data_IF_404994737314
#
_entry.id   IF_404994737314
#
_cell.length_a   1.000
_cell.length_b   1.000
_cell.length_c   1.000
_cell.angle_alpha   90.00
_cell.angle_beta   90.00
_cell.angle_gamma   90.00
#
_symmetry.space_group_name_H-M   'P 1'
#
loop_
_entity.id
_entity.type
_entity.pdbx_description
1 polymer ?
#
# COMPACT_ATOMS: atom_id res chain seq x y z
N UNK A 1 -20.13 -31.41 -9.74
CA UNK A 1 -21.43 -30.25 -9.48
C UNK A 1 -21.46 -30.15 -8.28
N UNK A 2 -21.01 -29.19 -7.97
CA UNK A 2 -21.62 -28.38 -6.73
C UNK A 2 -20.98 -26.86 -6.73
N UNK A 3 -21.34 -26.14 -7.92
CA UNK A 3 -20.57 -24.78 -7.66
C UNK A 3 -22.12 -24.02 -7.16
N UNK A 4 -22.32 -23.68 -5.72
CA UNK A 4 -23.24 -22.92 -5.34
C UNK A 4 -23.21 -21.41 -5.61
N UNK A 5 -24.04 -20.76 -6.69
CA UNK A 5 -24.20 -19.64 -6.76
C UNK A 5 -24.14 -18.31 -6.11
N UNK A 6 -23.10 -17.68 -5.55
CA UNK A 6 -23.16 -16.51 -4.79
C UNK A 6 -24.31 -15.28 -5.93
N UNK A 7 -25.12 -15.09 -5.42
CA UNK A 7 -26.05 -14.61 -5.83
C UNK A 7 -25.59 -12.85 -6.13
N UNK A 8 -25.86 -13.08 -7.35
CA UNK A 8 -25.72 -11.56 -8.24
C UNK A 8 -26.11 -10.12 -7.56
N UNK A 9 -26.97 -10.76 -6.83
CA UNK A 9 -27.98 -9.63 -6.08
C UNK A 9 -27.48 -8.74 -5.32
N UNK A 10 -26.36 -8.60 -4.70
CA UNK A 10 -25.40 -8.32 -3.94
C UNK A 10 -24.43 -7.09 -4.49
N UNK A 11 -23.60 -7.30 -5.69
CA UNK A 11 -22.59 -6.46 -6.28
C UNK A 11 -23.52 -5.44 -6.93
N UNK A 12 -24.78 -5.24 -6.53
CA UNK A 12 -25.18 -4.15 -7.84
C UNK A 12 -25.59 -2.80 -6.67
N UNK A 13 -25.33 -2.73 -5.62
CA UNK A 13 -25.69 -1.80 -4.55
C UNK A 13 -24.81 -0.38 -4.97
N UNK A 14 -23.43 -0.23 -5.81
CA UNK A 14 -22.62 0.97 -6.03
C UNK A 14 -22.83 0.82 -7.55
N UNK A 15 -23.25 0.33 -8.39
CA UNK A 15 -23.34 0.54 -9.69
C UNK A 15 -21.49 0.16 -10.63
N UNK A 16 -20.92 -0.89 -10.07
CA UNK A 16 -19.90 -1.41 -10.56
C UNK A 16 -20.05 -2.35 -11.25
N UNK A 17 -19.93 -2.00 -12.55
CA UNK A 17 -20.18 -3.18 -13.12
C UNK A 17 -18.10 -3.45 -13.74
N UNK A 18 -18.39 -4.93 -14.01
CA UNK A 18 -17.10 -5.82 -14.41
C UNK A 18 -17.22 -5.83 -15.91
N UNK A 19 -15.89 -5.45 -16.57
CA UNK A 19 -16.09 -5.55 -17.79
C UNK A 19 -14.68 -6.24 -18.77
N UNK A 20 -15.08 -7.10 -19.69
CA UNK A 20 -13.94 -8.02 -20.29
C UNK A 20 -13.91 -9.31 -19.54
N UNK A 21 -12.99 -10.36 -19.67
CA UNK A 21 -13.37 -11.76 -19.51
C UNK A 21 -11.67 -11.86 -18.51
N UNK A 22 -11.77 -12.93 -17.53
CA UNK A 22 -10.90 -13.00 -16.52
C UNK A 22 -9.27 -13.43 -16.99
N UNK A 23 -8.08 -12.46 -17.00
CA UNK A 23 -7.41 -12.56 -16.87
C UNK A 23 -7.09 -10.97 -18.32
N UNK A 24 -7.91 -10.60 -18.27
CA UNK A 24 -8.29 -9.33 -19.20
C UNK A 24 -9.50 -8.16 -19.18
N UNK A 25 -9.82 -8.08 -17.93
CA UNK A 25 -10.68 -7.50 -17.45
C UNK A 25 -10.77 -6.29 -16.26
N UNK A 26 -11.77 -5.30 -15.92
CA UNK A 26 -11.58 -4.33 -14.99
C UNK A 26 -13.13 -4.36 -14.14
N UNK A 27 -12.77 -3.61 -13.18
CA UNK A 27 -14.80 -3.53 -12.39
C UNK A 27 -14.55 -1.77 -12.37
N UNK A 28 -15.25 -0.95 -12.57
CA UNK A 28 -15.45 0.32 -12.83
C UNK A 28 -15.02 1.06 -11.31
N UNK A 29 -15.45 0.63 -10.38
CA UNK A 29 -15.11 0.89 -9.31
C UNK A 29 -14.91 -0.07 -8.06
N UNK A 30 -14.65 0.24 -6.91
CA UNK A 30 -14.43 -0.58 -5.62
C UNK A 30 -15.03 0.67 -4.21
N UNK A 31 -15.45 -0.13 -3.21
CA UNK A 31 -15.85 0.15 -2.19
C UNK A 31 -14.50 0.35 -1.18
N UNK A 32 -14.36 2.14 -1.22
CA UNK A 32 -13.68 3.08 -0.55
C UNK A 32 -13.98 2.68 1.47
N UNK A 33 -12.65 2.83 2.08
CA UNK A 33 -12.97 2.85 3.31
C UNK A 33 -13.89 4.26 4.05
N UNK A 34 -14.52 4.16 5.04
CA UNK A 34 -14.84 5.22 5.37
C UNK A 34 -13.92 6.91 5.70
N UNK A 35 -14.08 7.72 5.30
CA UNK A 35 -13.39 8.81 5.08
C UNK A 35 -12.85 8.63 6.49
N UNK A 36 -13.63 8.94 7.71
CA UNK A 36 -12.85 9.59 9.31
C UNK A 36 -12.10 8.37 9.25
N UNK A 37 -11.81 6.75 8.44
CA UNK A 37 -10.52 6.32 9.18
C UNK A 37 -9.60 6.43 7.88
N UNK A 38 -9.49 7.05 7.02
CA UNK A 38 -8.34 7.70 5.86
C UNK A 38 -7.82 9.20 7.05
N UNK A 39 -8.66 10.16 7.09
CA UNK A 39 -8.22 10.92 8.23
C UNK A 39 -7.79 10.70 9.34
N UNK A 40 -8.12 9.73 10.13
CA UNK A 40 -7.28 9.34 11.39
C UNK A 40 -6.30 8.45 11.12
N UNK A 41 -6.06 7.85 10.18
CA UNK A 41 -4.41 7.16 9.34
C UNK A 41 -3.40 8.33 9.09
N UNK A 42 -4.24 9.46 8.14
CA UNK A 42 -3.36 10.18 7.93
C UNK A 42 -2.49 11.33 9.65
N UNK A 43 -3.58 11.90 10.19
CA UNK A 43 -3.09 12.68 10.95
C UNK A 43 -2.71 11.45 12.05
N UNK A 44 -2.37 10.48 12.35
CA UNK A 44 -1.26 9.16 12.88
C UNK A 44 -0.31 9.43 12.01
N UNK A 45 0.11 9.57 10.99
CA UNK A 45 1.49 9.44 10.09
C UNK A 45 1.61 11.14 10.11
N UNK A 46 1.14 11.98 10.09
CA UNK A 46 1.44 13.45 10.46
C UNK A 46 2.22 13.80 11.62
N UNK A 47 1.28 13.00 12.67
CA UNK A 47 1.73 13.38 14.12
C UNK A 47 3.29 12.44 14.71
N UNK A 48 3.61 11.21 14.70
CA UNK A 48 4.11 10.54 14.27
C UNK A 48 5.56 10.61 13.33
N UNK A 49 5.50 10.99 12.11
CA UNK A 49 6.26 11.35 11.09
C UNK A 49 6.89 9.62 10.48
N UNK A 50 6.47 8.74 11.44
CA UNK A 50 6.50 7.22 10.57
C UNK A 50 5.69 6.47 11.30
N UNK A 51 4.68 5.80 10.51
CA UNK A 51 3.70 5.00 10.83
C UNK A 51 4.07 3.30 10.95
N UNK A 52 4.62 3.24 9.59
CA UNK A 52 4.48 1.46 9.47
C UNK A 52 5.01 0.64 10.34
N UNK A 53 6.05 0.76 10.99
CA UNK A 53 5.98 0.02 11.96
C UNK A 53 4.91 -0.41 13.10
N UNK A 54 4.25 0.88 13.95
CA UNK A 54 3.52 0.99 14.71
C UNK A 54 1.97 0.16 14.08
N UNK A 55 1.54 0.41 12.74
CA UNK A 55 0.84 -0.68 12.14
C UNK A 55 1.08 -1.89 11.57
N UNK A 56 2.60 -2.10 11.95
CA UNK A 56 2.57 -3.41 11.28
C UNK A 56 3.05 -4.55 12.64
N UNK A 57 3.03 -3.46 13.87
CA UNK A 57 3.13 -4.62 15.26
C UNK A 57 1.91 -4.52 15.25
N UNK A 58 0.42 -3.91 15.34
CA UNK A 58 -0.66 -4.23 15.45
C UNK A 58 -0.99 -5.04 14.35
N UNK A 59 -0.85 -5.37 13.23
CA UNK A 59 -1.05 -6.69 12.35
C UNK A 59 -0.69 -7.66 12.61
N UNK A 60 0.08 -7.81 13.56
CA UNK A 60 1.00 -9.29 13.81
C UNK A 60 2.15 -9.40 13.69
N UNK A 61 2.60 -8.17 12.48
CA UNK A 61 4.05 -8.29 12.01
C UNK A 61 4.12 -8.78 10.54
N UNK A 62 2.75 -9.03 9.74
CA UNK A 62 3.01 -9.91 9.30
C UNK A 62 2.19 -8.97 7.29
N UNK A 63 1.61 -7.94 7.65
CA UNK A 63 1.57 -7.33 6.68
C UNK A 63 2.48 -6.69 5.72
N UNK A 64 3.41 -6.45 6.00
CA UNK A 64 4.37 -5.74 5.30
C UNK A 64 5.43 -6.24 4.02
N UNK A 65 5.26 -5.27 2.99
CA UNK A 65 5.80 -5.61 2.08
C UNK A 65 6.82 -6.30 1.94
N UNK A 66 7.45 -6.83 0.96
CA UNK A 66 9.17 -7.27 0.72
C UNK A 66 9.64 -5.65 0.83
N UNK A 67 10.75 -5.85 1.81
CA UNK A 67 11.84 -4.39 1.80
C UNK A 67 12.53 -4.01 0.28
N UNK A 68 12.23 -5.02 -0.84
CA UNK A 68 12.89 -4.31 -2.01
C UNK A 68 11.93 -3.23 -2.35
N UNK A 69 10.36 -3.14 -1.77
CA UNK A 69 9.19 -2.16 -2.15
C UNK A 69 10.24 -1.12 -1.16
N UNK A 70 10.66 0.17 -1.92
CA UNK A 70 11.42 1.33 -1.37
C UNK A 70 10.69 2.89 -1.83
N UNK A 71 10.64 3.40 -0.80
CA UNK A 71 10.23 5.21 -1.52
C UNK A 71 11.80 5.43 -2.40
N UNK A 72 11.33 5.76 -3.73
CA UNK A 72 12.23 6.41 -4.43
C UNK A 72 12.98 7.39 -4.06
N UNK A 73 12.95 8.47 -2.81
CA UNK A 73 13.70 9.23 -1.97
C UNK A 73 13.06 8.96 -0.80
N UNK A 74 14.19 9.40 -0.09
CA UNK A 74 14.15 9.84 1.73
C UNK A 74 12.28 10.63 2.31
N UNK A 75 11.85 10.33 3.04
CA UNK A 75 10.75 11.29 3.32
C UNK A 75 9.63 11.13 2.73
N UNK A 76 9.17 10.17 1.65
CA UNK A 76 8.17 9.88 1.03
C UNK A 76 7.12 9.12 2.00
N UNK A 77 6.32 9.95 2.03
CA UNK A 77 4.99 9.61 2.94
C UNK A 77 3.51 9.38 1.91
N UNK A 78 2.84 8.06 2.64
CA UNK A 78 1.50 8.11 1.73
C UNK A 78 0.74 7.26 2.80
N UNK A 79 -0.89 7.43 2.40
CA UNK A 79 -1.74 6.95 3.04
C UNK A 79 -2.96 7.25 1.99
N UNK A 80 -3.99 6.02 1.93
CA UNK A 80 -4.81 6.07 0.95
C UNK A 80 -5.33 4.60 0.77
N UNK A 81 -6.76 4.84 -0.11
CA UNK A 81 -7.21 3.20 -0.21
C UNK A 81 -6.62 3.03 -1.94
N UNK A 82 -6.23 1.54 -1.63
CA UNK A 82 -5.94 0.61 -2.62
C UNK A 82 -6.85 0.88 -4.11
N UNK A 83 -6.08 1.50 -5.17
CA UNK A 83 -6.75 0.87 -6.47
C UNK A 83 -5.97 -0.13 -7.22
N UNK A 84 -6.43 -1.54 -7.24
CA UNK A 84 -5.50 -2.32 -7.74
C UNK A 84 -5.44 -2.60 -9.29
N UNK A 85 -3.99 -3.08 -9.73
CA UNK A 85 -4.07 -3.00 -11.26
C UNK A 85 -2.80 -4.54 -11.01
N UNK A 86 -3.05 -5.62 -12.09
CA UNK A 86 -2.32 -6.27 -12.28
C UNK A 86 -1.70 -6.74 -13.71
N UNK A 87 -0.54 -6.57 -14.15
CA UNK A 87 0.10 -6.40 -15.67
C UNK A 87 0.67 -7.47 -15.80
N UNK A 88 1.32 -8.25 -17.06
CA UNK A 88 2.87 -8.90 -17.02
C UNK A 88 4.16 -7.60 -17.03
N UNK A 89 4.81 -8.25 -16.53
CA UNK A 89 6.21 -7.57 -16.06
C UNK A 89 6.46 -6.24 -17.05
N UNK A 90 6.31 -6.69 -18.59
CA UNK A 90 6.84 -5.71 -19.33
C UNK A 90 5.77 -4.82 -19.84
N UNK A 91 4.43 -4.74 -19.44
CA UNK A 91 3.79 -4.05 -20.38
C UNK A 91 2.88 -2.97 -19.49
N UNK A 92 2.17 -2.08 -19.52
CA UNK A 92 1.60 -1.10 -18.92
C UNK A 92 0.22 -0.38 -19.61
N UNK A 93 -0.57 -1.23 -20.16
CA UNK A 93 -1.84 -0.69 -20.88
C UNK A 93 -2.65 -0.63 -20.11
N UNK A 94 -2.94 -1.40 -19.12
CA UNK A 94 -3.92 -1.55 -17.93
C UNK A 94 -3.63 -0.59 -16.73
N UNK A 95 -2.69 -0.27 -16.60
CA UNK A 95 -1.86 0.87 -15.68
C UNK A 95 -2.55 2.12 -16.61
N UNK A 96 -2.82 2.42 -17.91
CA UNK A 96 -2.80 3.55 -18.62
C UNK A 96 -4.44 3.72 -17.81
N UNK A 97 -5.26 2.52 -18.45
CA UNK A 97 -6.69 2.40 -18.26
C UNK A 97 -6.84 2.62 -16.81
N UNK A 98 -5.71 1.94 -15.57
CA UNK A 98 -6.26 2.30 -14.16
C UNK A 98 -6.92 3.65 -13.84
N UNK A 99 -5.72 4.03 -14.46
CA UNK A 99 -5.47 6.24 -14.51
C UNK A 99 -6.91 6.69 -14.87
N UNK A 100 -7.67 6.05 -15.80
CA UNK A 100 -8.91 6.49 -15.76
C UNK A 100 -9.95 6.30 -14.91
N UNK A 101 -9.85 5.53 -13.57
CA UNK A 101 -10.65 4.83 -13.13
C UNK A 101 -10.76 5.12 -11.81
N UNK A 102 -9.65 5.97 -11.16
CA UNK A 102 -8.79 6.23 -9.98
C UNK A 102 -9.88 7.68 -9.35
N UNK A 103 -10.01 7.93 -8.54
CA UNK A 103 -10.38 9.19 -7.41
C UNK A 103 -8.98 9.82 -6.75
N UNK A 104 -8.91 11.07 -6.58
CA UNK A 104 -8.22 11.76 -5.61
C UNK A 104 -8.65 11.63 -4.41
N UNK A 105 -6.94 11.21 -3.56
CA UNK A 105 -6.42 10.30 -2.81
C UNK A 105 -6.34 8.87 -2.75
N UNK A 106 -6.55 8.21 -3.91
CA UNK A 106 -6.30 7.22 -4.16
C UNK A 106 -4.96 6.93 -3.96
N UNK A 107 -4.24 4.92 -4.13
CA UNK A 107 -3.01 4.75 -3.79
C UNK A 107 -3.46 3.44 -5.51
N UNK A 108 -2.76 4.08 -6.21
CA UNK A 108 -2.58 3.55 -7.51
C UNK A 108 -1.40 2.15 -6.82
N UNK A 109 -1.60 0.62 -6.87
CA UNK A 109 -0.99 -0.62 -6.75
C UNK A 109 -1.03 -1.59 -7.25
N UNK A 110 0.31 -1.76 -8.29
CA UNK A 110 0.78 -2.59 -9.47
C UNK A 110 1.52 -3.82 -9.28
N UNK A 111 0.60 -4.83 -9.53
CA UNK A 111 0.99 -5.91 -9.43
C UNK A 111 2.51 -6.25 -10.73
N UNK A 112 3.15 -5.89 -10.97
CA UNK A 112 4.48 -6.56 -12.12
C UNK A 112 5.01 -7.30 -11.79
N UNK A 113 4.85 -8.18 -10.67
CA UNK A 113 5.14 -9.91 -10.81
C UNK A 113 6.55 -9.70 -9.92
N UNK A 114 6.92 -8.41 -10.10
CA UNK A 114 8.48 -8.24 -9.37
C UNK A 114 9.71 -8.06 -10.23
N UNK A 115 8.97 -7.94 -11.40
CA UNK A 115 10.22 -7.58 -12.50
C UNK A 115 11.33 -6.80 -12.43
N UNK A 116 12.09 -6.88 -12.82
CA UNK A 116 13.13 -5.93 -12.29
C UNK A 116 14.31 -5.34 -13.57
N UNK A 117 13.91 -6.63 -15.34
CA UNK A 117 14.36 -5.83 -16.48
C UNK A 117 13.66 -4.56 -17.07
N UNK A 118 12.07 -4.33 -16.59
CA UNK A 118 11.82 -3.34 -17.25
C UNK A 118 10.95 -2.25 -16.37
N UNK A 119 11.12 -1.19 -17.13
CA UNK A 119 10.12 -0.03 -16.13
C UNK A 119 8.60 -0.03 -16.63
N UNK A 120 7.78 -0.52 -15.48
CA UNK A 120 6.80 -0.23 -15.92
C UNK A 120 5.87 1.16 -16.44
N UNK A 121 6.35 2.17 -15.70
CA UNK A 121 5.77 3.52 -15.45
C UNK A 121 7.04 4.49 -15.22
N UNK A 122 7.25 5.57 -16.22
CA UNK A 122 7.97 6.41 -16.02
C UNK A 122 6.87 8.54 -15.38
N UNK A 123 8.00 9.49 -15.86
CA UNK A 123 7.61 10.64 -15.65
C UNK A 123 6.46 11.19 -15.64
N UNK A 124 6.08 11.29 -17.34
CA UNK A 124 4.42 11.00 -17.70
C UNK A 124 3.28 10.79 -16.80
N UNK A 125 3.58 9.26 -16.97
CA UNK A 125 2.53 8.80 -16.06
C UNK A 125 2.08 8.84 -14.57
N UNK A 126 3.37 9.62 -13.74
CA UNK A 126 3.32 10.25 -12.81
C UNK A 126 2.79 11.71 -12.50
N UNK A 127 2.84 12.32 -13.55
CA UNK A 127 2.41 13.81 -13.82
C UNK A 127 0.85 13.86 -14.10
N UNK A 128 0.43 11.94 -15.03
CA UNK A 128 -1.12 12.38 -14.98
C UNK A 128 -1.29 12.23 -13.53
N UNK A 129 -1.22 11.42 -13.11
CA UNK A 129 -1.78 10.70 -11.28
C UNK A 129 -1.34 11.77 -10.35
N UNK A 130 -0.04 13.07 -10.38
CA UNK A 130 -0.59 14.08 -9.42
C UNK A 130 -1.56 14.81 -9.96
N UNK A 131 -1.66 14.65 -11.21
CA UNK A 131 -2.80 15.92 -12.25
C UNK A 131 -4.11 15.31 -11.20
N UNK A 132 -4.78 14.10 -11.74
CA UNK A 132 -5.75 13.25 -11.16
C UNK A 132 -5.74 13.43 -9.60
N UNK A 133 -4.74 13.28 -8.67
CA UNK A 133 -5.23 13.78 -7.54
C UNK A 133 -4.78 12.38 -6.66
N UNK A 134 -3.84 11.69 -7.18
CA UNK A 134 -3.36 10.49 -6.20
C UNK A 134 -2.99 10.79 -5.06
N UNK A 135 -2.67 9.94 -4.46
CA UNK A 135 -2.04 9.84 -2.83
C UNK A 135 -0.55 9.71 -3.12
N UNK A 136 -0.27 8.74 -4.60
CA UNK A 136 1.02 8.09 -4.62
C UNK A 136 0.65 6.50 -5.56
N UNK A 137 1.92 6.26 -5.24
CA UNK A 137 1.86 4.94 -6.15
C UNK A 137 3.05 3.82 -5.76
N UNK A 138 2.75 2.60 -5.41
CA UNK A 138 3.48 1.25 -5.01
C UNK A 138 3.57 0.56 -6.36
N UNK A 139 5.11 0.13 -6.64
CA UNK A 139 5.39 -0.80 -7.92
C UNK A 139 5.92 -2.34 -7.49
N UNK A 140 5.13 -3.19 -7.83
CA UNK A 140 6.10 -4.55 -7.88
C UNK A 140 6.69 -4.64 -9.20
N UNK A 141 7.70 -3.74 -9.12
CA UNK A 141 8.53 -3.86 -10.80
C UNK A 141 9.20 -2.64 -10.24
N UNK A 142 9.75 -2.46 -11.86
CA UNK A 142 10.47 -1.14 -11.80
C UNK A 142 9.88 0.07 -12.49
N UNK A 143 10.28 1.06 -11.99
CA UNK A 143 9.99 2.76 -12.70
C UNK A 143 11.22 3.24 -13.38
N UNK A 144 11.08 4.48 -14.32
CA UNK A 144 12.17 5.39 -14.66
C UNK A 144 11.96 6.66 -14.92
N UNK A 145 12.88 7.54 -15.15
CA UNK A 145 12.59 8.73 -15.12
C UNK A 145 12.57 9.38 -13.63
N UNK A 146 13.53 8.60 -12.91
CA UNK A 146 13.51 8.64 -11.21
C UNK A 146 13.83 10.12 -10.50
N UNK A 147 15.36 10.92 -11.72
CA UNK A 147 15.33 11.83 -10.97
C UNK A 147 13.71 13.20 -10.86
N UNK A 148 13.30 12.85 -12.68
CA UNK A 148 12.08 14.24 -12.67
C UNK A 148 10.88 13.70 -11.52
N UNK A 149 10.81 12.02 -10.94
CA UNK A 149 10.00 11.62 -9.93
C UNK A 149 10.30 12.44 -8.79
N UNK A 150 11.95 12.50 -8.19
CA UNK A 150 12.01 12.51 -6.78
C UNK A 150 11.62 14.26 -6.92
N UNK A 151 11.90 15.00 -7.78
CA UNK A 151 12.11 16.54 -7.77
C UNK A 151 10.45 16.79 -7.69
N UNK A 152 9.74 15.80 -8.31
CA UNK A 152 8.06 16.14 -8.39
C UNK A 152 7.63 15.84 -6.67
N UNK A 153 8.52 15.36 -5.97
CA UNK A 153 7.88 15.26 -4.27
C UNK A 153 6.83 14.10 -4.72
N UNK A 154 6.09 13.58 -5.66
CA UNK A 154 5.09 12.81 -5.68
C UNK A 154 5.57 11.31 -5.14
N UNK A 155 4.84 10.59 -3.99
CA UNK A 155 5.46 9.09 -3.15
C UNK A 155 4.87 8.20 -4.26
N UNK A 156 6.57 7.50 -4.55
CA UNK A 156 6.38 6.18 -5.25
C UNK A 156 7.56 5.31 -4.53
N UNK A 157 6.41 4.52 -4.28
CA UNK A 157 7.41 3.12 -3.93
C UNK A 157 7.39 1.84 -4.74
N UNK A 158 8.87 1.37 -4.81
CA UNK A 158 9.35 0.47 -6.39
C UNK A 158 10.06 -0.41 -5.68
N UNK A 159 10.12 -1.68 -6.79
CA UNK A 159 11.26 -2.60 -6.59
C UNK A 159 12.23 -2.04 -7.04
N UNK A 160 12.31 -1.27 -8.23
CA UNK A 160 14.04 -0.67 -8.89
C UNK A 160 13.84 0.52 -9.76
N UNK A 161 14.28 0.81 -10.28
CA UNK A 161 14.89 1.96 -11.45
C UNK A 161 14.73 0.96 -12.88
N UNK A 162 14.56 1.23 -13.99
CA UNK A 162 15.11 0.52 -14.84
C UNK A 162 14.81 1.08 -16.03
N UNK A 163 15.90 1.46 -17.22
CA UNK A 163 15.65 2.91 -17.95
C UNK A 163 14.73 1.95 -19.22
N UNK A 164 14.25 0.65 -19.91
CA UNK A 164 13.49 0.10 -20.72
C UNK A 164 11.90 0.05 -20.40
N UNK A 165 11.56 0.67 -21.33
CA UNK A 165 10.13 1.52 -21.07
C UNK A 165 9.08 0.22 -21.33
N UNK A 166 8.05 0.14 -21.16
CA UNK A 166 7.26 -1.03 -21.21
C UNK A 166 6.04 -1.10 -22.38
N UNK A 167 5.91 -2.35 -22.80
CA UNK A 167 4.75 -2.53 -24.01
C UNK A 167 3.48 -2.08 -23.70
N UNK A 168 2.36 -1.98 -24.61
CA UNK A 168 0.51 -1.45 -24.46
C UNK A 168 0.27 -2.83 -24.87
N UNK A 169 0.19 -3.60 -24.48
CA UNK A 169 -0.43 -4.74 -25.32
C UNK A 169 -1.83 -5.68 -24.32
N UNK A 170 -1.29 -5.67 -23.21
CA UNK A 170 -1.86 -6.31 -22.37
C UNK A 170 -1.73 -7.89 -22.20
N UNK A 171 -2.48 -8.60 -21.11
CA UNK A 171 -3.38 -8.16 -20.81
C UNK A 171 -3.19 -7.59 -19.25
N UNK A 172 -4.44 -7.70 -18.66
CA UNK A 172 -4.45 -7.41 -17.21
C UNK A 172 -5.65 -7.17 -16.49
N UNK A 173 -5.91 -7.00 -15.19
CA UNK A 173 -6.74 -6.88 -14.23
C UNK A 173 -6.70 -5.56 -13.55
N UNK A 174 -7.94 -4.95 -13.39
CA UNK A 174 -8.08 -4.05 -12.68
C UNK A 174 -9.08 -3.98 -11.00
N UNK A 175 -9.49 -3.35 -10.31
CA UNK A 175 -9.82 -3.76 -8.97
C UNK A 175 -10.27 -5.00 -8.53
N UNK A 176 -9.24 -6.05 -8.91
CA UNK A 176 -8.99 -7.49 -8.20
C UNK A 176 -8.04 -7.32 -7.16
N UNK A 177 -8.61 -8.52 -6.16
CA UNK A 177 -7.58 -8.69 -5.06
C UNK A 177 -6.10 -9.19 -5.99
N UNK A 178 -5.09 -8.35 -5.73
CA UNK A 178 -3.46 -8.70 -6.24
C UNK A 178 -2.62 -9.19 -5.55
N UNK A 179 -1.14 -9.81 -5.97
CA UNK A 179 -0.29 -9.94 -4.68
C UNK A 179 0.81 -8.69 -5.20
N UNK A 180 1.00 -8.21 -4.67
CA UNK A 180 2.29 -6.94 -4.70
C UNK A 180 3.38 -7.38 -3.23
N UNK A 181 4.89 -6.62 -3.71
CA UNK A 181 5.79 -7.07 -2.64
C UNK A 181 5.52 -8.20 -1.72
N UNK A 182 5.01 -9.36 -2.02
CA UNK A 182 4.64 -10.60 -1.47
C UNK A 182 3.47 -10.85 -0.42
N UNK A 183 2.38 -9.28 -0.50
CA UNK A 183 1.53 -9.05 0.47
C UNK A 183 0.23 -8.89 -0.78
N UNK A 184 -0.90 -9.98 -0.06
CA UNK A 184 -2.54 -9.38 -0.70
C UNK A 184 -2.75 -8.42 -0.90
N UNK A 185 -3.25 -8.00 -1.41
CA UNK A 185 -3.79 -6.38 -1.66
C UNK A 185 -5.08 -6.64 -2.41
N UNK A 186 -6.76 -6.02 -1.62
CA UNK A 186 -7.96 -6.19 -2.41
C UNK A 186 -7.74 -4.75 -2.40
N UNK A 187 -8.82 -4.15 -3.37
CA UNK A 187 -9.30 -3.12 -3.64
C UNK A 187 -10.34 -2.20 -2.29
N UNK A 188 -9.03 -0.79 -1.77
CA UNK A 188 -10.03 -0.17 -0.85
C UNK A 188 -9.44 -1.01 0.20
N UNK A 189 -8.34 -1.52 0.48
CA UNK A 189 -7.42 -1.65 1.61
C UNK A 189 -6.38 -0.37 1.82
N UNK A 190 -6.00 -0.39 2.93
CA UNK A 190 -5.63 0.90 3.42
C UNK A 190 -4.14 1.02 3.01
N UNK A 191 -3.50 1.44 1.97
CA UNK A 191 -1.82 1.71 2.01
C UNK A 191 -1.23 2.91 2.81
N UNK A 192 -0.37 2.20 3.92
CA UNK A 192 0.51 3.09 4.54
C UNK A 192 2.12 2.95 4.42
N UNK A 193 2.50 4.04 4.15
CA UNK A 193 3.97 4.17 3.54
C UNK A 193 4.77 5.09 3.86
N UNK A 194 6.02 4.61 4.24
CA UNK A 194 7.43 5.88 4.47
C UNK A 194 8.69 4.84 4.54
N UNK A 195 9.52 5.55 5.16
CA UNK A 195 10.99 5.37 4.98
C UNK A 195 11.21 3.79 5.26
N UNK A 196 10.09 3.56 6.18
CA UNK A 196 10.56 1.87 6.42
C UNK A 196 10.40 0.77 5.60
N UNK A 197 8.49 1.21 4.74
CA UNK A 197 8.69 0.52 3.91
C UNK A 197 6.97 0.87 3.72
N UNK A 198 6.26 -0.21 3.17
CA UNK A 198 4.53 -0.41 2.99
C UNK A 198 3.87 -0.95 3.87
N UNK A 199 3.05 -1.50 4.68
CA UNK A 199 1.86 -1.66 4.97
C UNK A 199 0.48 -1.50 4.42
N UNK A 200 0.08 -2.85 4.47
CA UNK A 200 -1.25 -3.18 3.67
C UNK A 200 -2.33 -3.89 4.89
N UNK A 201 -2.92 -2.64 5.55
CA UNK A 201 -4.24 -3.03 6.25
C UNK A 201 -5.64 -3.10 5.51
N UNK A 202 -6.19 -4.04 5.75
CA UNK A 202 -7.16 -4.81 5.38
C UNK A 202 -8.52 -3.99 5.87
N UNK A 203 -9.34 -3.66 4.93
CA UNK A 203 -10.58 -2.28 5.22
C UNK A 203 -11.42 -2.98 6.23
N UNK A 204 -11.98 -3.98 6.20
CA UNK A 204 -12.31 -4.66 7.13
C UNK A 204 -11.54 -4.47 8.50
N UNK A 205 -10.31 -4.46 8.78
CA UNK A 205 -10.03 -4.41 10.18
C UNK A 205 -9.51 -2.55 10.83
N UNK A 206 -9.81 -1.91 9.57
CA UNK A 206 -9.50 -0.57 9.75
C UNK A 206 -8.90 0.33 10.59
N UNK A 207 -10.99 0.34 11.40
CA UNK A 207 -11.22 0.96 12.52
C UNK A 207 -10.00 0.08 13.83
N UNK A 208 -10.54 -1.04 14.12
CA UNK A 208 -10.00 -1.91 15.35
C UNK A 208 -7.76 -1.36 15.22
N UNK A 209 -7.33 -1.04 13.99
CA UNK A 209 -6.13 -0.92 13.93
C UNK A 209 -5.69 0.81 14.31
N UNK A 210 -6.82 1.58 13.96
CA UNK A 210 -6.42 2.75 14.32
C UNK A 210 -6.35 2.83 15.96
N UNK A 211 -7.25 2.40 16.33
CA UNK A 211 -7.14 2.29 17.54
C UNK A 211 -6.11 1.92 18.77
N UNK A 212 -5.63 0.22 18.03
CA UNK A 212 -4.80 -0.17 18.78
C UNK A 212 -3.12 0.63 18.93
N UNK A 213 -3.44 1.64 17.41
CA UNK A 213 -2.00 2.32 17.43
C UNK A 213 -1.98 3.47 17.75
N UNK A 214 -2.66 4.30 17.94
CA UNK A 214 -3.17 5.42 19.10
C UNK A 214 -2.46 4.63 20.55
N UNK A 215 -3.11 3.40 20.62
CA UNK A 215 -2.74 2.83 22.30
C UNK A 215 -0.93 2.48 22.31
N UNK A 216 -0.72 2.19 20.79
CA UNK A 216 0.85 1.98 20.67
C UNK A 216 1.86 3.15 21.30
N UNK A 217 1.44 3.83 20.11
CA UNK A 217 1.79 5.30 20.00
C UNK A 217 2.13 5.75 21.40
N UNK A 218 1.03 6.00 22.47
CA UNK A 218 1.15 6.38 24.37
C UNK A 218 1.76 6.13 24.79
N UNK A 219 2.16 4.36 24.20
CA UNK A 219 2.80 3.87 25.16
C UNK A 219 4.54 3.90 24.83
N UNK A 220 4.72 3.95 23.90
CA UNK A 220 6.40 4.28 23.23
C UNK A 220 6.61 5.82 23.73
N UNK A 221 5.71 7.00 23.42
CA UNK A 221 6.06 8.12 24.16
C UNK A 221 6.07 8.04 25.40
N UNK A 222 5.59 7.21 26.53
CA UNK A 222 6.02 7.14 27.98
C UNK A 222 7.11 6.29 28.02
N UNK A 223 7.65 5.69 26.82
CA UNK A 223 8.98 4.57 27.25
C UNK A 223 10.22 5.62 26.83
N UNK A 224 10.19 6.15 25.75
CA UNK A 224 11.15 7.44 25.30
C UNK A 224 11.28 8.46 26.23
N UNK A 225 10.34 8.60 27.32
CA UNK A 225 10.38 9.75 28.50
C UNK A 225 11.31 9.05 29.74
N UNK A 226 10.83 7.95 30.02
CA UNK A 226 11.41 7.18 30.73
C UNK A 226 13.13 6.96 30.61
N UNK A 227 13.32 6.63 29.33
CA UNK A 227 14.77 6.73 28.28
C UNK A 227 15.75 8.12 28.36
N UNK A 228 14.62 8.76 28.48
CA UNK A 228 15.42 10.30 28.55
C UNK A 228 15.57 10.81 30.36
N UNK A 229 14.79 9.72 31.18
CA UNK A 229 14.59 10.50 32.36
C UNK A 229 16.16 9.38 33.28
N UNK A 230 16.55 7.76 32.05
CA UNK A 230 17.82 7.25 32.47
C UNK A 230 17.85 6.31 32.98
N UNK A 231 16.33 5.51 32.75
CA UNK A 231 15.69 4.56 32.54
C UNK A 231 15.93 3.25 31.60
N UNK A 232 17.25 2.95 30.98
CA UNK A 232 18.03 2.59 29.85
C UNK A 232 17.54 0.68 29.97
N UNK A 233 17.08 0.15 30.83
CA UNK A 233 16.68 -1.42 31.09
C UNK A 233 15.63 -1.31 30.30
N UNK A 234 15.35 -1.83 29.92
CA UNK A 234 13.99 -2.72 29.70
C UNK A 234 13.09 -3.35 30.66
N UNK A 235 11.80 -2.87 31.21
CA UNK A 235 10.75 -3.26 32.11
C UNK A 235 10.04 -4.34 32.08
N UNK A 236 10.60 -5.60 32.67
CA UNK A 236 10.48 -6.94 33.05
C UNK A 236 11.40 -7.53 32.42
N UNK A 237 12.84 -7.32 31.85
CA UNK A 237 13.41 -7.75 31.09
C UNK A 237 14.18 -9.36 32.04
N UNK A 238 14.63 -9.55 33.45
CA UNK A 238 14.63 -10.21 33.68
C UNK A 238 13.38 -11.20 34.40
N UNK A 239 12.43 -11.02 34.20
CA UNK A 239 11.33 -11.88 34.81
C UNK A 239 11.45 -12.28 33.20
N UNK A 240 11.28 -11.72 31.80
CA UNK A 240 11.45 -12.32 30.86
C UNK A 240 12.12 -13.30 30.51
N UNK A 241 13.19 -13.23 30.89
CA UNK A 241 14.48 -14.29 30.71
C UNK A 241 14.45 -15.24 31.59
N UNK A 242 13.78 -15.16 32.68
CA UNK A 242 13.71 -16.42 33.85
C UNK A 242 12.65 -17.29 33.41
N UNK A 243 11.46 -16.87 32.64
CA UNK A 243 10.33 -17.63 31.75
C UNK A 243 10.90 -17.77 30.92
N UNK A 244 12.29 -17.83 30.07
CA UNK A 244 12.83 -18.52 29.01
C UNK A 244 13.80 -19.28 29.39
N UNK A 245 14.08 -19.45 30.68
CA UNK A 245 14.94 -20.53 31.44
C UNK A 245 16.22 -19.89 31.22
N UNK A 246 16.76 -18.34 31.36
CA UNK A 246 17.95 -17.61 31.37
C UNK A 246 17.77 -17.03 32.90
N UNK A 247 17.65 -17.22 33.89
CA UNK A 247 18.27 -16.79 34.79
C UNK A 247 18.61 -17.17 36.17
#
# INVERSE_FOLDING_TARGET
KFWVGLTIREKNKMGIKEIGKPGFRYRTDFQRPEPHLMDAFKGLMDQTGCLTGNVGDCLGRTAAMDSRIKGLSQEMKLVGPALTVKVPPIDNLMIHKALTLVKPGDVLVIDGGGDHSWALLGFLMVSTAIKLGLAGMIVDGCVRDAAEIRKSGFPIFAAGIHPNGPMKEGPGEINYPIQCGGQMVGPGDIIVADDDGVVVVPQEHAAGIVDNVKAVIVREEKRLAEIEAGVTTRPGLDEMLKDKGLG
#
